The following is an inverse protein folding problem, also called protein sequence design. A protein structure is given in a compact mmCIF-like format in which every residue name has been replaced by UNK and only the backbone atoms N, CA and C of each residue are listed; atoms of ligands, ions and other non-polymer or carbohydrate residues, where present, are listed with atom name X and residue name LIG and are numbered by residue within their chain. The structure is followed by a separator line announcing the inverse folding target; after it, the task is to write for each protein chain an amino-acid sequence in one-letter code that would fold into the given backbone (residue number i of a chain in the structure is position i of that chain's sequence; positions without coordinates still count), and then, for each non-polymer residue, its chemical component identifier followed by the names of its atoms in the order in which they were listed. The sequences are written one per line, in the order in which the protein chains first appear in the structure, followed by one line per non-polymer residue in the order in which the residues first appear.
data_IF_634536913941
#
_entry.id   IF_634536913941
#
_cell.length_a   1.000
_cell.length_b   1.000
_cell.length_c   1.000
_cell.angle_alpha   90.00
_cell.angle_beta   90.00
_cell.angle_gamma   90.00
#
_symmetry.space_group_name_H-M   'P 1'
#
loop_
_entity.id
_entity.type
_entity.pdbx_description
1 polymer ?
#
# COMPACT_ATOMS: atom_id res chain seq x y z
N UNK A 1 -7.71 -17.68 5.80
CA UNK A 1 -7.52 -16.13 5.19
C UNK A 1 -6.39 -15.78 5.75
N UNK A 2 -5.70 -15.70 7.14
CA UNK A 2 -4.77 -15.30 7.71
C UNK A 2 -3.56 -15.33 7.37
N UNK A 3 -3.10 -16.58 6.62
CA UNK A 3 -1.65 -16.91 6.63
C UNK A 3 -1.93 -15.93 5.00
N UNK A 4 -2.84 -16.30 4.43
CA UNK A 4 -2.60 -15.35 2.54
C UNK A 4 -2.47 -14.17 3.17
N UNK A 5 -3.69 -13.41 3.80
CA UNK A 5 -3.26 -12.06 3.76
C UNK A 5 -2.11 -11.42 5.18
N UNK A 6 -1.54 -12.21 5.60
CA UNK A 6 -0.19 -12.06 6.08
C UNK A 6 0.66 -12.11 5.56
N UNK A 7 0.85 -12.97 4.01
CA UNK A 7 2.06 -12.98 3.37
C UNK A 7 1.46 -11.49 2.42
N UNK A 8 0.63 -11.31 1.83
CA UNK A 8 0.29 -10.36 1.45
C UNK A 8 0.78 -9.15 1.83
N UNK A 9 0.51 -8.56 2.73
CA UNK A 9 0.45 -7.43 3.84
C UNK A 9 2.14 -7.55 4.10
N UNK A 10 3.33 -8.18 4.06
CA UNK A 10 4.22 -8.03 4.48
C UNK A 10 5.05 -7.95 2.74
N UNK A 11 4.57 -8.73 1.72
CA UNK A 11 5.35 -8.65 0.07
C UNK A 11 4.65 -7.07 0.00
N UNK A 12 3.45 -6.42 -0.11
CA UNK A 12 3.24 -4.93 -0.26
C UNK A 12 4.26 -4.07 0.68
N UNK A 13 4.44 -4.57 1.81
CA UNK A 13 5.08 -3.42 2.95
C UNK A 13 6.58 -4.05 2.23
N UNK A 14 7.35 -4.96 2.54
CA UNK A 14 8.82 -5.05 1.38
C UNK A 14 8.90 -4.07 0.37
N UNK A 15 7.76 -4.69 -0.40
CA UNK A 15 8.03 -3.58 -2.04
C UNK A 15 7.69 -2.07 -2.05
N UNK A 16 6.76 -1.54 -0.53
CA UNK A 16 7.02 -0.20 -0.71
C UNK A 16 8.50 0.14 0.47
N UNK A 17 8.45 -0.38 1.03
CA UNK A 17 10.34 0.26 1.46
C UNK A 17 11.04 0.01 0.54
N UNK A 18 11.75 -0.97 -0.48
CA UNK A 18 12.35 -1.25 -1.41
C UNK A 18 12.12 -0.48 -2.11
N UNK A 19 10.68 -0.04 -2.73
CA UNK A 19 10.36 1.16 -3.98
C UNK A 19 10.83 2.72 -3.10
N UNK A 20 11.16 2.74 -1.68
CA UNK A 20 10.89 4.01 -1.16
C UNK A 20 12.78 4.52 -1.24
N UNK A 21 13.51 3.51 -1.09
CA UNK A 21 14.82 3.15 -0.78
C UNK A 21 15.33 3.47 -2.28
N UNK A 22 14.78 3.09 -3.15
CA UNK A 22 15.20 3.15 -4.50
C UNK A 22 15.06 4.67 -4.70
N UNK A 23 13.48 5.18 -4.84
CA UNK A 23 13.39 6.48 -5.50
C UNK A 23 14.09 7.49 -4.69
N UNK A 24 14.42 8.15 -3.77
CA UNK A 24 14.94 8.85 -2.94
C UNK A 24 16.59 8.35 -1.86
N UNK A 25 17.46 7.81 -2.64
CA UNK A 25 18.61 7.27 -2.27
C UNK A 25 19.27 8.24 -1.16
N UNK A 26 19.48 7.73 -0.05
CA UNK A 26 20.18 9.02 1.04
C UNK A 26 19.02 9.48 2.11
N UNK A 27 17.78 9.71 1.53
CA UNK A 27 16.81 10.20 2.09
C UNK A 27 15.66 9.49 2.60
N UNK A 28 15.66 9.31 4.07
CA UNK A 28 14.49 8.53 4.64
C UNK A 28 13.30 9.22 4.24
N UNK A 29 12.11 8.58 3.27
CA UNK A 29 11.26 8.74 2.92
C UNK A 29 10.18 7.89 3.85
N UNK A 30 9.21 8.15 4.75
CA UNK A 30 8.26 7.20 5.46
C UNK A 30 7.83 6.46 4.19
N UNK A 31 7.87 5.29 4.62
CA UNK A 31 7.07 3.87 4.16
C UNK A 31 5.80 4.24 3.74
N UNK A 32 5.22 4.36 4.70
CA UNK A 32 3.74 4.96 4.65
C UNK A 32 3.04 5.95 3.31
N UNK A 33 4.11 6.98 3.19
CA UNK A 33 3.80 7.97 1.27
C UNK A 33 3.77 7.42 1.12
N UNK A 34 4.82 6.37 0.34
CA UNK A 34 4.49 5.27 -0.70
C UNK A 34 3.62 4.11 -0.96
N UNK A 35 3.27 3.35 0.54
CA UNK A 35 2.20 2.51 0.66
C UNK A 35 1.04 3.25 0.65
N UNK A 36 0.86 4.58 0.65
CA UNK A 36 -0.14 5.18 0.18
C UNK A 36 -0.38 5.60 -0.87
N UNK A 37 0.03 5.34 -2.22
CA UNK A 37 0.05 5.45 -3.59
C UNK A 37 -0.45 4.28 -3.82
N UNK A 38 -0.80 3.17 -3.63
CA UNK A 38 -1.26 1.72 -3.40
C UNK A 38 -2.88 1.76 -2.93
N UNK A 39 -2.61 2.41 -1.34
CA UNK A 39 -3.90 2.17 -0.68
C UNK A 39 -4.68 3.15 -0.90
N UNK A 40 -4.73 4.29 -0.96
CA UNK A 40 -5.17 5.10 -1.44
C UNK A 40 -6.63 5.03 -2.50
N UNK A 41 -5.91 4.39 -3.53
CA UNK A 41 -6.58 3.97 -4.46
C UNK A 41 -7.45 2.84 -4.80
N UNK A 42 -7.40 1.62 -3.37
CA UNK A 42 -7.91 0.87 -3.24
C UNK A 42 -8.92 1.49 -1.86
N UNK A 43 -7.91 2.03 -1.15
CA UNK A 43 -9.20 2.18 0.05
C UNK A 43 -10.58 3.15 -1.15
N UNK A 44 -10.42 3.85 -1.58
CA UNK A 44 -11.47 4.57 -2.54
C UNK A 44 -12.18 3.67 -3.42
N UNK A 45 -11.76 2.45 -4.12
CA UNK A 45 -11.97 1.74 -4.87
C UNK A 45 -13.26 0.80 -4.01
N UNK A 46 -12.75 0.67 -2.96
CA UNK A 46 -13.44 -0.46 -1.92
C UNK A 46 -14.43 0.72 -1.45
N UNK A 47 -14.44 2.17 -1.07
CA UNK A 47 -15.36 2.82 -0.66
C UNK A 47 -16.46 2.73 -1.82
N UNK A 48 -16.04 3.25 -2.85
CA UNK A 48 -16.88 3.14 -4.45
C UNK A 48 -17.99 2.03 -4.38
N UNK A 49 -17.24 0.88 -4.23
CA UNK A 49 -17.66 -0.04 -4.32
C UNK A 49 -18.58 -0.70 -3.17
N UNK A 50 -18.46 -0.29 -1.61
CA UNK A 50 -19.65 -0.46 -0.56
C UNK A 50 -20.32 0.86 -0.60
N UNK A 51 -19.85 1.80 -1.20
CA UNK A 51 -21.19 2.96 -1.06
C UNK A 51 -22.45 2.66 -1.97
N UNK A 52 -22.41 1.99 -2.95
CA UNK A 52 -23.40 1.91 -3.81
C UNK A 52 -24.02 2.84 -4.08
N UNK A 53 -23.49 3.74 -4.68
CA UNK A 53 -24.29 5.09 -5.40
C UNK A 53 -24.80 4.54 -6.72
N UNK A 54 -25.94 4.00 -6.53
CA UNK A 54 -27.76 4.60 -7.14
C UNK A 54 -27.47 3.16 -8.66
#
# INVERSE_FOLDING_TARGET
MLPYSALLGAALLLAADLGARFLLPGQEIPVGIVTAFFGAPFLIYLAQRRSGAL
#
